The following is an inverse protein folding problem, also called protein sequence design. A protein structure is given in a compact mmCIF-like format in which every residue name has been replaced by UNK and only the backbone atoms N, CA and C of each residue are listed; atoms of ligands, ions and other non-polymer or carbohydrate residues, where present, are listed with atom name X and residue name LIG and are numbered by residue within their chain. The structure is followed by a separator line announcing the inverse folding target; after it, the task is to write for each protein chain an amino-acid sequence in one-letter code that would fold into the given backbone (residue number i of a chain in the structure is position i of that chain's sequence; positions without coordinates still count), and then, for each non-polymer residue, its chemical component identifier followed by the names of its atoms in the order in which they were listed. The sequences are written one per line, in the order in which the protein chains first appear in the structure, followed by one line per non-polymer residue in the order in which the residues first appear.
data_IF_174932696196
#
_entry.id   IF_174932696196
#
_cell.length_a   1.000
_cell.length_b   1.000
_cell.length_c   1.000
_cell.angle_alpha   90.00
_cell.angle_beta   90.00
_cell.angle_gamma   90.00
#
_symmetry.space_group_name_H-M   'P 1'
#
loop_
_entity.id
_entity.type
_entity.pdbx_description
1 polymer ?
#
# COMPACT_ATOMS: atom_id res chain seq x y z
N UNK A 1 16.52 -6.21 -4.61
CA UNK A 1 15.56 -4.66 -4.34
C UNK A 1 15.44 -4.88 -2.75
N UNK A 2 15.29 -5.85 -2.07
CA UNK A 2 14.62 -6.22 -0.55
C UNK A 2 15.78 -5.91 0.40
N UNK A 3 16.93 -6.45 0.56
CA UNK A 3 17.87 -5.96 0.72
C UNK A 3 18.58 -4.68 1.24
N UNK A 4 18.68 -4.06 0.12
CA UNK A 4 18.47 -2.35 -0.05
C UNK A 4 18.29 -1.96 0.15
N UNK A 5 16.26 -2.05 0.33
CA UNK A 5 15.44 -1.08 1.38
C UNK A 5 15.09 -1.43 3.07
N UNK A 6 16.19 -2.87 3.29
CA UNK A 6 16.16 -2.64 4.59
C UNK A 6 17.14 -2.10 5.05
N UNK A 7 18.54 -2.38 4.73
CA UNK A 7 19.52 -1.48 5.15
C UNK A 7 19.23 -0.17 5.03
N UNK A 8 18.31 0.90 3.95
CA UNK A 8 18.05 2.13 4.35
C UNK A 8 16.72 1.84 5.18
N UNK A 9 15.82 1.23 5.73
CA UNK A 9 15.07 1.38 7.09
C UNK A 9 16.08 1.13 8.09
N UNK A 10 16.89 0.41 7.96
CA UNK A 10 18.04 0.41 9.67
C UNK A 10 18.36 1.93 9.37
N UNK A 11 18.39 2.72 8.69
CA UNK A 11 19.52 4.33 8.52
C UNK A 11 17.54 4.66 8.83
N UNK A 12 17.15 5.04 8.32
CA UNK A 12 15.53 6.08 8.35
C UNK A 12 14.68 4.75 8.87
N UNK A 13 14.29 4.66 9.23
CA UNK A 13 13.35 3.54 9.95
C UNK A 13 11.83 4.10 9.72
N UNK A 14 11.33 5.81 9.70
CA UNK A 14 10.56 6.05 9.15
C UNK A 14 10.15 7.05 8.05
N UNK A 15 11.22 6.76 6.76
CA UNK A 15 11.52 7.16 5.48
C UNK A 15 10.69 6.53 4.98
N UNK A 16 9.44 7.49 4.65
CA UNK A 16 8.33 7.24 3.45
C UNK A 16 7.93 6.79 2.21
N UNK A 17 9.64 7.21 1.84
CA UNK A 17 9.83 6.70 0.39
C UNK A 17 10.56 4.95 0.27
N UNK A 18 10.80 4.91 1.48
CA UNK A 18 11.58 3.22 2.06
C UNK A 18 10.17 2.44 2.64
N UNK A 19 9.60 2.86 3.08
CA UNK A 19 8.39 2.41 3.61
C UNK A 19 7.24 1.74 2.67
N UNK A 20 7.16 2.85 1.92
CA UNK A 20 6.06 2.77 0.38
C UNK A 20 6.86 1.31 -0.29
N UNK A 21 7.99 2.09 -0.82
CA UNK A 21 8.72 0.92 -1.69
C UNK A 21 8.79 -0.53 -0.89
N UNK A 22 8.70 -0.57 0.26
CA UNK A 22 8.53 -1.95 0.82
C UNK A 22 6.98 -2.49 0.90
N UNK A 23 6.76 -1.48 1.30
CA UNK A 23 4.76 -2.08 0.86
C UNK A 23 4.83 -2.59 -0.21
N UNK A 24 4.97 -2.00 -1.79
CA UNK A 24 4.79 -2.57 -3.45
C UNK A 24 5.61 -3.84 -2.94
N UNK A 25 6.66 -3.39 -3.08
CA UNK A 25 7.30 -4.77 -2.80
C UNK A 25 7.06 -6.12 -2.46
N UNK A 26 6.41 -6.12 -0.68
CA UNK A 26 5.62 -7.41 -0.54
C UNK A 26 4.15 -7.29 -1.35
N UNK A 27 3.87 -6.67 -1.48
CA UNK A 27 2.51 -6.81 -2.27
C UNK A 27 2.30 -7.44 -3.71
N UNK A 28 3.79 -7.36 -4.38
CA UNK A 28 4.19 -7.85 -5.61
C UNK A 28 4.59 -9.26 -5.64
N UNK A 29 4.85 -9.43 -4.52
CA UNK A 29 5.47 -10.76 -4.20
C UNK A 29 4.14 -12.01 -3.49
N UNK A 30 3.19 -11.52 -3.26
CA UNK A 30 1.95 -12.03 -2.55
C UNK A 30 2.25 -12.03 -0.86
N UNK A 31 2.59 -11.24 -0.46
CA UNK A 31 2.95 -11.22 1.37
C UNK A 31 2.01 -10.03 1.80
N UNK A 32 0.86 -9.78 1.62
CA UNK A 32 -0.16 -9.14 2.12
C UNK A 32 0.10 -8.64 3.52
N UNK A 33 0.25 -9.69 4.85
CA UNK A 33 0.82 -9.10 5.73
C UNK A 33 1.87 -7.72 6.02
N UNK A 34 2.79 -8.56 5.18
CA UNK A 34 4.36 -7.52 5.44
C UNK A 34 3.49 -6.33 4.50
N UNK A 35 3.00 -5.99 3.36
CA UNK A 35 2.79 -5.22 2.59
C UNK A 35 1.80 -4.38 3.69
N UNK A 36 0.76 -4.95 4.35
CA UNK A 36 -0.28 -3.91 5.10
C UNK A 36 0.96 -3.08 6.40
N UNK A 37 1.54 -4.49 6.96
CA UNK A 37 2.25 -3.23 7.94
C UNK A 37 3.53 -2.43 7.72
N UNK A 38 3.74 -2.77 6.64
CA UNK A 38 4.69 -1.32 6.13
C UNK A 38 4.00 -0.12 5.41
N UNK A 39 2.32 -0.56 4.80
CA UNK A 39 1.95 0.93 4.48
C UNK A 39 0.96 1.23 5.93
N UNK A 40 0.69 0.76 6.53
CA UNK A 40 0.25 1.05 8.10
C UNK A 40 1.64 2.13 8.75
N UNK A 41 2.80 1.49 8.50
CA UNK A 41 4.04 2.10 9.18
C UNK A 41 3.88 4.20 8.25
N UNK A 42 3.77 3.87 6.81
CA UNK A 42 4.22 4.78 6.07
C UNK A 42 2.37 5.64 6.38
N UNK A 43 1.38 5.60 6.73
CA UNK A 43 0.40 6.46 7.35
C UNK A 43 0.87 6.88 8.98
N UNK A 44 1.68 6.24 9.78
CA UNK A 44 1.79 7.08 10.53
C UNK A 44 2.72 7.89 10.49
N UNK A 45 3.62 8.24 9.45
CA UNK A 45 4.20 9.17 9.09
C UNK A 45 3.82 10.81 9.12
N UNK A 46 2.21 10.41 7.58
CA UNK A 46 1.78 11.57 7.63
C UNK A 46 1.08 10.83 6.47
N UNK A 47 0.33 11.90 5.64
CA UNK A 47 -1.39 11.95 4.81
C UNK A 47 -0.61 10.69 3.53
N UNK A 48 -1.37 9.74 3.47
CA UNK A 48 -1.10 9.26 1.56
C UNK A 48 -1.84 9.43 0.56
N UNK A 49 -1.45 9.94 -0.20
CA UNK A 49 -2.41 9.59 -1.84
C UNK A 49 -3.11 8.82 -2.25
N UNK A 50 -4.12 8.85 -3.31
CA UNK A 50 -4.73 8.18 -3.92
C UNK A 50 -3.76 7.07 -4.17
N UNK A 51 -2.94 6.97 -4.57
CA UNK A 51 -1.99 5.64 -5.19
C UNK A 51 -1.42 4.69 -4.08
N UNK A 52 -1.00 5.64 -2.97
CA UNK A 52 -1.08 4.05 -1.09
C UNK A 52 -1.93 4.13 -1.15
N UNK A 53 -3.36 4.80 -1.23
CA UNK A 53 -5.12 4.36 -0.98
C UNK A 53 -5.54 3.22 -1.28
N UNK A 54 -4.90 3.41 -2.98
CA UNK A 54 -5.31 2.53 -3.98
C UNK A 54 -4.17 0.86 -3.72
N UNK A 55 -3.29 0.78 -3.61
CA UNK A 55 -2.52 -0.24 -2.54
C UNK A 55 -3.10 -0.56 -1.78
N UNK A 56 -3.48 0.38 -0.69
CA UNK A 56 -4.09 -0.42 0.97
C UNK A 56 -5.40 -1.44 0.45
N UNK A 57 -6.47 -0.90 -0.68
CA UNK A 57 -7.44 -1.71 -1.45
C UNK A 57 -7.03 -2.92 -2.11
N UNK A 58 -6.29 -2.90 -2.66
CA UNK A 58 -5.32 -3.91 -3.59
C UNK A 58 -4.91 -5.07 -2.05
N UNK A 59 -3.70 -4.71 -1.45
CA UNK A 59 -3.11 -5.48 -0.26
C UNK A 59 -4.32 -6.00 0.63
N UNK A 60 -5.53 -5.24 1.36
CA UNK A 60 -6.41 -6.03 2.02
C UNK A 60 -7.64 -7.01 1.12
N UNK A 61 -7.28 -6.40 0.08
CA UNK A 61 -8.30 -7.32 -0.88
C UNK A 61 -7.70 -8.88 -1.07
N UNK A 62 -6.38 -8.67 -1.37
CA UNK A 62 -5.70 -10.01 -1.31
C UNK A 62 -4.83 -10.68 0.29
N UNK A 63 -5.28 -10.09 0.81
CA UNK A 63 -5.45 -10.17 2.51
C UNK A 63 -6.86 -11.24 2.85
N UNK A 64 -7.73 -10.89 1.96
CA UNK A 64 -9.08 -11.42 2.24
C UNK A 64 -9.65 -10.35 3.35
N UNK A 65 -9.40 -9.46 3.24
CA UNK A 65 -9.76 -8.60 4.48
C UNK A 65 -10.95 -7.31 3.94
N UNK A 66 -12.25 -7.78 3.45
CA UNK A 66 -12.85 -6.62 2.66
C UNK A 66 -13.28 -5.79 3.53
N UNK A 67 -13.26 -5.87 5.11
CA UNK A 67 -13.94 -4.67 5.59
C UNK A 67 -12.59 -3.50 5.85
N UNK A 68 -11.61 -3.95 6.02
CA UNK A 68 -10.46 -3.31 5.71
C UNK A 68 -10.37 -2.19 4.29
N UNK A 69 -10.58 -2.92 3.11
CA UNK A 69 -10.75 -2.42 1.71
C UNK A 69 -11.41 -1.51 1.69
N UNK A 70 -12.58 -1.64 2.44
CA UNK A 70 -13.80 -0.64 2.56
C UNK A 70 -13.30 0.59 2.93
N UNK A 71 -12.52 0.48 3.89
CA UNK A 71 -12.33 1.83 4.38
C UNK A 71 -11.26 2.66 4.16
N UNK A 72 -10.40 1.99 3.26
CA UNK A 72 -9.58 2.78 2.15
C UNK A 72 -10.31 3.58 0.65
N UNK A 73 -11.21 2.61 0.49
CA UNK A 73 -12.37 3.23 -0.29
C UNK A 73 -13.14 4.14 -0.01
N UNK A 74 -13.44 3.98 0.99
CA UNK A 74 -14.02 5.40 2.21
C UNK A 74 -13.61 6.41 1.97
N UNK A 75 -11.83 6.25 2.00
CA UNK A 75 -11.24 7.71 2.39
C UNK A 75 -10.69 8.09 1.00
N UNK A 76 -10.98 7.29 0.12
CA UNK A 76 -10.44 7.37 -1.27
C UNK A 76 -11.30 8.53 -2.20
N UNK A 77 -13.03 7.92 -1.67
CA UNK A 77 -14.16 8.60 -1.83
C UNK A 77 -14.11 10.15 -1.54
N UNK A 78 -13.75 10.36 -0.03
CA UNK A 78 -14.00 11.32 0.42
C UNK A 78 -12.93 12.35 -0.01
N UNK A 79 -11.74 11.88 0.31
CA UNK A 79 -10.20 12.87 -0.17
C UNK A 79 -10.19 13.33 -1.79
N UNK A 80 -10.97 12.20 -2.48
CA UNK A 80 -11.02 12.59 -3.91
C UNK A 80 -12.10 12.08 -4.79
N UNK A 81 -13.32 13.09 -4.94
CA UNK A 81 -14.43 12.65 -4.77
C UNK A 81 -14.47 12.31 -6.74
N UNK A 82 -13.46 12.87 -7.60
CA UNK A 82 -13.64 13.09 -8.33
C UNK A 82 -12.09 11.76 -9.47
N UNK A 83 -12.10 10.88 -8.50
CA UNK A 83 -10.78 10.06 -8.56
C UNK A 83 -11.63 9.16 -8.73
N UNK A 84 -11.64 8.37 -9.89
CA UNK A 84 -12.27 7.20 -10.80
C UNK A 84 -11.13 6.11 -10.38
N UNK A 85 -11.82 5.08 -9.77
CA UNK A 85 -10.93 3.84 -9.09
C UNK A 85 -10.34 3.70 -10.27
N UNK A 86 -8.91 3.04 -10.70
CA UNK A 86 -8.37 2.42 -11.81
C UNK A 86 -9.56 0.62 -11.35
N UNK A 87 -10.68 0.63 -12.49
CA UNK A 87 -10.90 -0.85 -12.30
C UNK A 87 -9.42 -1.62 -13.05
N UNK A 88 -9.79 -2.81 -12.12
CA UNK A 88 -8.93 -3.82 -12.03
C UNK A 88 -8.68 -4.43 -13.06
N UNK A 89 -7.56 -3.67 -14.16
CA UNK A 89 -7.09 -4.41 -15.28
C UNK A 89 -6.48 -5.51 -14.60
N UNK A 90 -7.21 -6.47 -14.32
CA UNK A 90 -6.87 -7.99 -13.96
C UNK A 90 -6.01 -8.53 -15.42
N UNK A 91 -4.60 -8.94 -15.12
CA UNK A 91 -3.92 -9.71 -15.21
C UNK A 91 -2.40 -9.30 -14.78
N UNK A 92 -1.72 -10.63 -14.29
CA UNK A 92 -0.37 -10.07 -14.28
C UNK A 92 0.33 -10.69 -15.83
N UNK A 93 1.27 -9.50 -15.75
CA UNK A 93 1.97 -9.39 -16.72
C UNK A 93 3.02 -10.81 -16.63
N UNK A 94 2.88 -11.69 -17.92
CA UNK A 94 3.64 -12.69 -18.23
C UNK A 94 5.32 -12.95 -17.48
#
# INVERSE_FOLDING_TARGET
AEPALRKGLEIDPDGPALLEQMARLQYRQGNFMGARAFLQRRESVGEIGIELLELGIAIEEGAGDRAAAERYRTRLRQGYPDHTPTAREGSPQS
#
